data_IF_902683786436
#
_entry.id   IF_902683786436
#
_cell.length_a   1.000
_cell.length_b   1.000
_cell.length_c   1.000
_cell.angle_alpha   90.00
_cell.angle_beta   90.00
_cell.angle_gamma   90.00
#
_symmetry.space_group_name_H-M   'P 1'
#
loop_
_entity.id
_entity.type
_entity.pdbx_description
1 polymer ?
#
# COMPACT_ATOMS: atom_id res chain seq x y z
N UNK A 1 17.77 40.90 8.85
CA UNK A 1 17.98 39.81 8.15
C UNK A 1 18.86 39.18 9.05
N UNK A 2 18.56 37.80 9.36
CA UNK A 2 19.41 36.79 10.80
C UNK A 2 18.74 36.27 10.55
N UNK A 3 19.40 34.92 10.39
CA UNK A 3 18.61 33.20 9.94
C UNK A 3 17.98 32.68 10.91
N UNK A 4 17.36 32.21 10.18
CA UNK A 4 16.08 31.06 11.56
C UNK A 4 17.03 29.85 12.09
N UNK A 5 17.01 30.04 13.02
CA UNK A 5 17.00 28.63 14.42
C UNK A 5 15.94 28.01 14.20
N UNK A 6 16.03 27.07 12.97
CA UNK A 6 15.16 26.07 13.04
C UNK A 6 15.54 24.63 13.13
N UNK A 7 16.24 24.61 14.14
CA UNK A 7 16.46 23.21 14.46
C UNK A 7 15.25 22.62 15.93
N UNK A 8 14.08 21.79 15.20
CA UNK A 8 13.74 21.20 16.16
C UNK A 8 13.02 20.18 14.85
N UNK A 9 13.69 19.48 14.38
CA UNK A 9 13.57 17.77 13.30
C UNK A 9 13.50 17.11 14.76
N UNK A 10 12.74 16.81 15.97
CA UNK A 10 12.25 15.96 17.25
C UNK A 10 12.72 14.43 15.94
N UNK A 11 13.40 13.62 16.23
CA UNK A 11 13.51 12.08 16.59
C UNK A 11 12.16 11.67 16.03
N UNK A 12 11.63 12.20 15.30
CA UNK A 12 10.26 10.94 15.15
C UNK A 12 10.42 10.24 14.10
N UNK A 13 10.82 8.91 14.80
CA UNK A 13 11.03 7.53 13.74
C UNK A 13 9.72 6.90 14.05
N UNK A 14 8.84 7.26 13.71
CA UNK A 14 7.46 7.02 12.92
C UNK A 14 7.84 5.84 12.53
N UNK A 15 6.98 4.54 13.25
CA UNK A 15 7.12 3.09 12.81
C UNK A 15 6.64 3.65 10.96
N UNK A 16 7.76 3.42 10.00
CA UNK A 16 7.73 3.88 8.81
C UNK A 16 7.50 2.56 7.88
N UNK A 17 5.88 1.84 8.13
CA UNK A 17 5.82 0.88 7.07
C UNK A 17 6.15 1.45 5.73
N UNK A 18 6.89 0.95 5.07
CA UNK A 18 7.19 1.87 4.07
C UNK A 18 5.90 1.47 2.86
N UNK A 19 5.61 2.75 2.54
CA UNK A 19 4.74 2.36 1.15
C UNK A 19 5.54 1.40 0.34
N UNK A 20 4.63 0.52 0.31
CA UNK A 20 5.31 -1.04 -0.26
C UNK A 20 5.06 -0.52 -1.82
N UNK A 21 6.22 -1.14 -2.44
CA UNK A 21 5.90 -1.09 -4.02
C UNK A 21 4.62 -1.78 -4.49
N UNK A 22 4.54 -1.38 -6.14
CA UNK A 22 3.39 -2.52 -6.59
C UNK A 22 3.06 -3.66 -5.95
N UNK A 23 2.37 -4.00 -4.99
CA UNK A 23 2.23 -5.04 -4.31
C UNK A 23 1.14 -6.13 -5.24
N UNK A 24 1.86 -7.21 -5.45
CA UNK A 24 1.08 -8.88 -6.27
C UNK A 24 0.15 -9.09 -5.22
N UNK A 25 -1.14 -9.06 -5.12
CA UNK A 25 -1.97 -9.58 -4.48
C UNK A 25 -2.26 -11.34 -4.81
N UNK A 26 -1.75 -12.64 -4.57
CA UNK A 26 -2.67 -13.96 -4.90
C UNK A 26 -3.51 -13.93 -4.15
N UNK A 27 -4.91 -13.88 -4.95
CA UNK A 27 -6.15 -14.53 -3.85
C UNK A 27 -5.93 -16.14 -4.07
N UNK A 28 -6.88 -16.41 -3.36
CA UNK A 28 -7.20 -18.23 -2.79
C UNK A 28 -7.75 -19.04 -4.34
N UNK A 29 -8.56 -18.09 -5.23
CA UNK A 29 -8.62 -18.56 -6.58
C UNK A 29 -7.54 -18.66 -7.40
N UNK A 30 -6.66 -17.93 -6.80
CA UNK A 30 -5.24 -18.27 -8.06
C UNK A 30 -5.37 -17.09 -8.84
N UNK A 31 -6.27 -15.78 -8.71
CA UNK A 31 -6.21 -15.11 -9.49
C UNK A 31 -4.77 -14.11 -8.67
N UNK A 32 -4.34 -13.36 -9.74
CA UNK A 32 -3.16 -12.47 -9.22
C UNK A 32 -3.92 -10.68 -9.46
N UNK A 33 -3.47 -10.07 -8.72
CA UNK A 33 -4.02 -8.56 -8.75
C UNK A 33 -2.48 -7.55 -8.40
N UNK A 34 -2.69 -6.78 -9.43
CA UNK A 34 -1.13 -6.36 -9.50
C UNK A 34 -2.05 -4.65 -8.84
N UNK A 35 -1.24 -3.55 -8.34
CA UNK A 35 -1.75 -1.85 -7.90
C UNK A 35 -1.62 -2.05 -6.50
N UNK A 36 -1.70 -0.69 -6.09
CA UNK A 36 -1.82 -0.02 -5.16
C UNK A 36 -2.39 -0.35 -4.01
N UNK A 37 -1.81 -0.84 -2.90
CA UNK A 37 -2.29 -1.52 -1.86
C UNK A 37 -2.65 -0.56 -0.63
N UNK A 38 -3.97 -0.45 -0.24
CA UNK A 38 -4.41 -0.26 1.41
C UNK A 38 -4.25 -0.98 1.99
N UNK A 39 -4.17 -0.91 3.24
CA UNK A 39 -4.40 -2.05 4.03
C UNK A 39 -5.64 -0.99 5.48
N UNK A 40 -6.51 -1.77 5.45
CA UNK A 40 -7.42 -1.47 6.72
C UNK A 40 -7.89 -2.61 7.49
N UNK A 41 -8.75 -2.48 8.73
CA UNK A 41 -8.50 -3.60 9.69
C UNK A 41 -9.29 -4.44 9.28
N UNK A 42 -10.30 -4.63 8.59
CA UNK A 42 -11.15 -6.11 7.89
C UNK A 42 -10.75 -6.33 6.77
N UNK A 43 -10.06 -5.51 5.62
CA UNK A 43 -9.64 -5.39 4.20
C UNK A 43 -9.10 -4.92 3.72
N UNK A 44 -8.50 -5.50 2.43
CA UNK A 44 -7.82 -4.77 2.15
C UNK A 44 -8.44 -3.91 0.65
N UNK A 45 -7.71 -2.81 0.60
CA UNK A 45 -7.93 -1.96 -0.84
C UNK A 45 -7.28 -2.02 -1.63
N UNK A 46 -7.08 -2.32 -3.26
CA UNK A 46 -6.83 -2.20 -3.89
C UNK A 46 -6.95 -1.66 -4.83
N UNK A 47 -5.96 -0.27 -5.64
CA UNK A 47 -5.97 0.25 -6.88
C UNK A 47 -5.73 -0.03 -7.91
N UNK A 48 -6.56 -0.19 -8.89
CA UNK A 48 -5.86 -1.47 -10.64
C UNK A 48 -6.42 -0.23 -11.46
N UNK A 49 -5.90 -0.59 -12.66
CA UNK A 49 -5.50 0.44 -13.99
C UNK A 49 -6.00 -0.90 -14.67
N UNK A 50 -7.78 -0.91 -15.27
CA UNK A 50 -7.94 -1.62 -15.99
C UNK A 50 -8.67 -0.89 -17.12
N UNK A 51 -8.11 -1.44 -18.39
CA UNK A 51 -8.62 -0.44 -19.86
C UNK A 51 -8.32 1.43 -19.42
N UNK A 52 -7.66 1.71 -18.99
CA UNK A 52 -7.07 2.97 -18.98
C UNK A 52 -7.94 3.57 -17.81
N UNK A 53 -8.70 3.32 -17.01
CA UNK A 53 -9.41 3.78 -16.23
C UNK A 53 -8.67 2.99 -14.82
N UNK A 54 -9.00 4.04 -13.46
CA UNK A 54 -8.30 3.48 -12.18
C UNK A 54 -9.34 2.99 -11.30
N UNK A 55 -9.66 1.50 -11.42
CA UNK A 55 -9.93 1.15 -10.63
C UNK A 55 -10.09 0.86 -8.99
N UNK A 56 -11.41 0.52 -7.82
CA UNK A 56 -10.65 -0.06 -6.65
C UNK A 56 -11.76 -1.02 -6.79
N UNK A 57 -10.75 -2.53 -5.79
CA UNK A 57 -11.07 -3.21 -5.28
C UNK A 57 -11.17 -3.28 -3.65
N UNK A 58 -11.86 -3.92 -3.05
CA UNK A 58 -12.08 -4.25 -2.02
C UNK A 58 -11.86 -6.12 -1.50
N UNK A 59 -10.73 -6.06 -1.09
CA UNK A 59 -10.30 -7.77 -0.94
C UNK A 59 -10.40 -8.24 1.06
N UNK A 60 -11.50 -9.13 1.13
CA UNK A 60 -11.00 -9.60 2.85
C UNK A 60 -10.06 -10.30 3.08
N UNK A 61 -9.27 -9.68 3.56
CA UNK A 61 -8.33 -11.14 4.39
C UNK A 61 -8.13 -12.38 3.73
N UNK A 62 -9.55 -12.97 4.66
CA UNK A 62 -10.30 -14.47 4.07
C UNK A 62 -9.76 -14.63 2.91
N UNK A 63 -9.92 -14.21 1.89
CA UNK A 63 -9.87 -14.55 0.35
C UNK A 63 -8.38 -14.21 -0.18
N UNK A 64 -7.14 -13.95 1.22
CA UNK A 64 -5.78 -13.72 0.39
C UNK A 64 -4.89 -14.94 0.44
N UNK A 65 -4.56 -15.53 -0.28
CA UNK A 65 -3.68 -16.50 -0.21
C UNK A 65 -2.38 -16.09 0.38
N UNK A 66 -1.74 -15.25 -0.63
CA UNK A 66 -0.22 -14.48 -0.64
C UNK A 66 0.07 -12.82 -0.76
N UNK A 67 0.82 -12.01 -0.38
CA UNK A 67 1.17 -11.05 -1.17
C UNK A 67 2.19 -10.76 -1.06
N UNK A 68 2.97 -10.86 -2.61
CA UNK A 68 4.23 -10.64 -3.06
C UNK A 68 4.59 -8.65 -3.07
N UNK A 69 5.64 -8.90 -2.68
CA UNK A 69 6.38 -7.11 -2.74
C UNK A 69 7.13 -7.41 -4.09
N UNK A 70 6.74 -6.99 -4.96
CA UNK A 70 8.17 -7.03 -5.93
C UNK A 70 9.33 -5.93 -5.11
N UNK A 71 10.35 -6.78 -5.34
CA UNK A 71 11.65 -5.88 -4.75
C UNK A 71 12.09 -4.42 -5.50
#
# INVERSE_FOLDING_TARGET
MGIKNWTLLSFITLLYLPPLHADKIILSTGEEIWGKIQWKSSYLKIQIRKNGKIQTKKIKYSKILAIEQSP
#
